data_IF_350696488245
#
_entry.id   IF_350696488245
#
_cell.length_a   1.000
_cell.length_b   1.000
_cell.length_c   1.000
_cell.angle_alpha   90.00
_cell.angle_beta   90.00
_cell.angle_gamma   90.00
#
_symmetry.space_group_name_H-M   'P 1'
#
loop_
_entity.id
_entity.type
_entity.pdbx_description
1 polymer ?
#
# COMPACT_ATOMS: atom_id res chain seq x y z
N UNK A 1 10.55 17.98 -15.34
CA UNK A 1 11.38 17.39 -14.17
C UNK A 1 12.54 17.82 -12.79
N UNK A 2 12.94 19.26 -13.29
CA UNK A 2 14.05 19.24 -12.12
C UNK A 2 13.58 20.00 -10.98
N UNK A 3 12.04 20.41 -11.42
CA UNK A 3 11.75 21.21 -10.13
C UNK A 3 11.66 20.03 -8.63
N UNK A 4 11.14 18.77 -9.00
CA UNK A 4 10.48 18.04 -7.65
C UNK A 4 11.84 17.44 -7.51
N UNK A 5 12.74 17.36 -7.68
CA UNK A 5 14.30 17.24 -6.85
C UNK A 5 14.77 18.02 -5.93
N UNK A 6 14.48 19.41 -6.41
CA UNK A 6 14.90 20.17 -5.34
C UNK A 6 14.01 20.63 -3.74
N UNK A 7 12.42 20.50 -4.08
CA UNK A 7 11.84 21.12 -3.33
C UNK A 7 11.33 20.02 -2.48
N UNK A 8 11.15 19.22 -2.89
CA UNK A 8 10.36 17.29 -1.85
C UNK A 8 8.98 17.73 -3.12
N UNK A 9 8.20 16.83 -2.37
CA UNK A 9 6.86 16.11 -2.40
C UNK A 9 6.51 16.53 -0.57
N UNK A 10 5.78 16.88 -0.77
CA UNK A 10 4.86 17.85 0.51
C UNK A 10 3.56 16.69 0.63
N UNK A 11 3.77 15.90 1.98
CA UNK A 11 3.03 15.01 2.17
C UNK A 11 1.92 14.97 3.70
N UNK A 12 0.99 15.57 3.92
CA UNK A 12 0.35 16.13 5.00
C UNK A 12 -0.20 15.24 6.21
N UNK A 13 0.26 13.68 5.82
CA UNK A 13 0.76 12.84 6.58
C UNK A 13 2.35 12.63 7.51
N UNK A 14 3.23 13.38 7.23
CA UNK A 14 4.56 13.10 7.52
C UNK A 14 4.84 14.87 8.46
N UNK A 15 5.74 15.13 8.76
CA UNK A 15 6.54 16.19 9.29
C UNK A 15 7.34 16.81 8.29
N UNK A 16 7.55 16.86 7.63
CA UNK A 16 8.51 17.21 6.52
C UNK A 16 8.21 16.24 5.05
N UNK A 17 8.56 17.32 4.00
CA UNK A 17 8.62 17.04 2.60
C UNK A 17 9.06 15.34 2.23
N UNK A 18 9.01 14.79 1.74
CA UNK A 18 10.12 13.81 0.89
C UNK A 18 10.53 14.25 -0.40
N UNK A 19 11.27 13.59 -1.01
CA UNK A 19 12.29 13.21 -2.19
C UNK A 19 11.69 11.88 -3.23
N UNK A 20 11.12 12.31 -4.06
CA UNK A 20 11.18 10.81 -4.72
C UNK A 20 11.95 10.72 -6.06
N UNK A 21 12.63 10.17 -6.21
CA UNK A 21 13.41 9.89 -7.35
C UNK A 21 12.47 9.48 -8.52
N UNK A 22 13.31 9.80 -9.97
CA UNK A 22 12.87 9.13 -11.07
C UNK A 22 12.93 7.71 -11.16
N UNK A 23 11.61 7.13 -11.72
CA UNK A 23 10.59 5.79 -11.91
C UNK A 23 10.62 5.17 -10.48
N UNK A 24 10.32 6.37 -9.57
CA UNK A 24 9.47 5.45 -8.20
C UNK A 24 8.43 6.57 -7.70
N UNK A 25 7.50 5.69 -7.46
CA UNK A 25 6.01 6.07 -7.54
C UNK A 25 5.26 7.31 -6.52
N UNK A 26 5.20 8.30 -6.86
CA UNK A 26 5.36 9.57 -6.38
C UNK A 26 3.52 9.36 -5.52
N UNK A 27 3.63 9.48 -4.17
CA UNK A 27 2.28 9.31 -3.50
C UNK A 27 1.54 10.91 -2.73
N UNK A 28 1.29 11.73 -4.64
CA UNK A 28 0.47 12.33 -4.87
C UNK A 28 -0.57 12.60 -4.35
N UNK A 29 -1.46 11.06 -4.36
CA UNK A 29 -2.67 11.13 -3.71
C UNK A 29 -2.49 10.55 -2.58
N UNK A 30 -2.52 11.89 -1.25
CA UNK A 30 -1.99 11.17 -0.22
C UNK A 30 -3.38 11.25 1.06
N UNK A 31 -4.69 11.31 0.14
CA UNK A 31 -5.82 11.14 0.77
C UNK A 31 -5.58 9.85 1.89
N UNK A 32 -5.31 8.61 1.09
CA UNK A 32 -5.02 6.95 1.62
C UNK A 32 -4.08 7.13 3.01
N UNK A 33 -3.12 7.93 2.50
CA UNK A 33 -2.11 8.08 3.46
C UNK A 33 -2.63 8.48 4.95
N UNK A 34 -3.64 9.48 5.24
CA UNK A 34 -4.62 9.95 6.47
C UNK A 34 -5.02 9.26 6.99
N UNK A 35 -5.17 8.14 6.12
CA UNK A 35 -6.15 6.48 6.65
C UNK A 35 -5.43 5.79 7.16
N UNK A 36 -4.10 5.78 6.82
CA UNK A 36 -3.09 5.00 7.72
C UNK A 36 -2.50 5.61 8.77
N UNK A 37 -2.56 7.05 8.46
CA UNK A 37 -1.97 7.90 9.75
C UNK A 37 -3.60 8.00 11.14
N UNK A 38 -4.35 8.08 10.62
CA UNK A 38 -5.30 7.60 11.51
C UNK A 38 -5.97 6.81 12.20
N UNK A 39 -6.32 5.78 11.46
CA UNK A 39 -6.72 4.25 11.43
C UNK A 39 -6.23 3.41 13.09
N UNK A 40 -7.49 2.95 13.69
CA UNK A 40 -6.85 2.38 14.94
C UNK A 40 -6.10 1.22 14.50
N UNK A 41 -4.19 0.95 15.57
CA UNK A 41 -3.18 0.00 14.43
C UNK A 41 -4.10 -1.43 15.59
N UNK A 42 -3.78 -2.50 15.43
CA UNK A 42 -3.94 -3.77 15.54
C UNK A 42 -3.45 -3.81 17.16
N UNK A 43 -3.87 -3.96 18.40
CA UNK A 43 -3.64 -3.76 19.91
C UNK A 43 -2.11 -4.33 19.90
N UNK A 44 -1.18 -4.22 20.34
CA UNK A 44 0.01 -4.60 20.58
C UNK A 44 1.03 -4.85 19.45
N UNK A 45 0.67 -4.02 17.99
CA UNK A 45 1.82 -4.20 17.04
C UNK A 45 2.84 -3.72 17.32
N UNK A 46 4.01 -4.27 17.30
CA UNK A 46 5.43 -5.05 17.26
C UNK A 46 6.21 -4.84 16.36
N UNK A 47 5.66 -5.46 15.42
CA UNK A 47 6.29 -5.74 13.85
C UNK A 47 4.96 -5.61 12.79
N UNK A 48 5.64 -4.24 11.79
CA UNK A 48 4.71 -4.20 10.49
C UNK A 48 5.65 -4.63 9.26
N UNK A 49 4.61 -4.95 8.62
CA UNK A 49 5.62 -5.18 7.07
C UNK A 49 4.68 -4.31 6.01
N UNK A 50 6.05 -3.15 5.04
CA UNK A 50 5.44 -2.20 4.17
C UNK A 50 5.19 -3.34 3.35
N UNK A 51 4.50 -3.84 2.27
CA UNK A 51 5.25 -4.55 1.22
C UNK A 51 4.50 -4.27 -0.31
N UNK A 52 6.04 -3.12 -1.30
CA UNK A 52 6.18 -2.47 -2.48
C UNK A 52 6.31 -0.88 -1.92
N UNK A 53 7.10 -0.33 -1.00
CA UNK A 53 7.05 0.81 0.03
C UNK A 53 7.16 1.75 -0.96
N UNK A 54 7.75 1.57 -2.06
CA UNK A 54 7.67 2.90 -3.23
C UNK A 54 9.23 3.90 -2.41
N UNK A 55 8.59 5.09 -1.76
CA UNK A 55 9.40 6.12 -1.32
C UNK A 55 9.51 5.61 -0.37
N UNK A 56 8.90 4.98 0.24
CA UNK A 56 9.14 4.70 1.76
C UNK A 56 7.23 5.59 2.75
N UNK A 57 6.73 6.15 2.07
CA UNK A 57 6.12 6.72 3.11
C UNK A 57 5.27 6.12 4.07
N UNK A 58 5.21 4.93 3.71
CA UNK A 58 3.81 3.62 4.21
C UNK A 58 4.64 3.72 5.46
N UNK A 59 5.84 3.40 5.46
CA UNK A 59 6.42 2.31 6.77
C UNK A 59 7.25 3.95 7.44
N UNK A 60 7.36 5.22 6.95
CA UNK A 60 7.89 6.18 7.63
C UNK A 60 6.17 6.62 8.74
N UNK A 61 5.17 6.59 8.47
CA UNK A 61 4.18 6.96 8.59
C UNK A 61 4.27 5.90 9.78
N UNK A 62 4.18 4.65 10.02
CA UNK A 62 3.96 3.61 11.14
C UNK A 62 5.10 3.76 11.80
N UNK A 63 6.42 4.01 11.41
CA UNK A 63 7.55 4.64 12.40
C UNK A 63 7.15 5.75 13.22
N UNK A 64 6.34 6.79 12.66
CA UNK A 64 6.20 7.86 13.10
C UNK A 64 4.98 7.81 14.08
N UNK A 65 3.83 6.65 13.84
CA UNK A 65 2.87 6.46 14.92
C UNK A 65 3.56 5.12 16.08
N UNK A 66 4.71 5.08 16.05
CA UNK A 66 5.39 4.22 17.17
C UNK A 66 5.28 3.01 16.99
N UNK A 67 5.38 2.19 16.17
CA UNK A 67 5.48 0.79 15.93
C UNK A 67 6.87 0.60 15.67
N UNK A 68 7.89 -0.19 16.88
CA UNK A 68 8.89 -0.44 16.67
C UNK A 68 10.00 -1.22 16.10
N UNK A 69 9.45 -2.09 15.38
CA UNK A 69 9.88 -2.58 14.31
C UNK A 69 9.31 -2.83 12.95
N UNK A 70 9.63 -2.48 11.61
CA UNK A 70 9.32 -2.20 10.27
C UNK A 70 9.83 -2.76 9.25
N UNK A 71 9.76 -3.97 8.89
CA UNK A 71 10.62 -4.13 6.96
C UNK A 71 9.57 -3.96 5.98
N UNK A 72 10.41 -2.87 5.27
CA UNK A 72 10.01 -2.71 4.56
C UNK A 72 10.59 -3.27 3.31
N UNK A 73 9.78 -3.23 1.84
CA UNK A 73 10.17 -4.07 0.70
C UNK A 73 9.84 -4.06 -0.48
N UNK A 74 10.50 -3.86 -1.48
CA UNK A 74 9.98 -3.40 -3.02
C UNK A 74 10.95 -3.95 -3.63
N UNK A 75 11.02 -4.29 -5.31
CA UNK A 75 11.46 -5.10 -5.87
C UNK A 75 12.86 -3.83 -6.68
N UNK A 76 12.28 -2.62 -6.69
CA UNK A 76 12.85 -1.61 -7.65
C UNK A 76 13.98 -1.12 -6.60
N UNK A 77 15.48 -1.38 -7.14
CA UNK A 77 16.73 -0.57 -6.05
C UNK A 77 16.33 0.68 -6.13
N UNK A 78 15.66 1.73 -7.09
CA UNK A 78 15.35 3.39 -6.76
C UNK A 78 14.57 3.59 -5.90
N UNK A 79 13.73 2.79 -5.84
CA UNK A 79 12.43 2.16 -4.52
C UNK A 79 13.34 2.50 -3.23
N UNK A 80 14.02 1.45 -3.07
CA UNK A 80 15.29 1.26 -1.74
C UNK A 80 16.11 2.24 -2.02
N UNK A 81 16.35 3.07 -2.73
CA UNK A 81 17.49 3.93 -2.03
C UNK A 81 16.53 5.37 -1.80
N UNK A 82 15.51 5.70 -2.90
CA UNK A 82 14.80 6.32 -2.55
C UNK A 82 13.88 6.58 -0.98
N UNK A 83 13.49 5.17 -0.60
CA UNK A 83 13.14 5.02 1.17
C UNK A 83 14.14 5.23 2.19
N UNK A 84 15.41 4.72 1.64
CA UNK A 84 16.33 5.28 2.58
C UNK A 84 17.06 6.53 3.04
N UNK A 85 16.55 7.56 2.06
CA UNK A 85 16.87 9.10 1.90
C UNK A 85 15.99 9.56 2.71
N UNK A 86 14.48 9.03 2.57
CA UNK A 86 13.87 10.03 3.43
C UNK A 86 13.81 9.21 4.81
N UNK A 87 13.63 7.84 5.14
CA UNK A 87 13.75 7.30 6.05
C UNK A 87 14.90 8.19 7.33
N UNK A 88 16.07 8.23 6.57
CA UNK A 88 17.10 9.45 7.40
C UNK A 88 16.74 10.63 7.33
N UNK A 89 16.31 11.87 6.52
CA UNK A 89 15.65 12.32 6.37
C UNK A 89 14.36 13.29 7.40
N UNK A 90 13.54 12.12 7.89
CA UNK A 90 12.66 11.55 8.92
C UNK A 90 12.80 11.06 10.01
N UNK A 91 14.47 10.84 10.54
CA UNK A 91 14.85 10.36 11.59
C UNK A 91 13.79 9.08 12.08
N UNK A 92 13.64 8.03 11.14
CA UNK A 92 12.69 6.79 11.29
C UNK A 92 13.67 5.66 11.26
N UNK A 93 14.97 5.86 10.64
CA UNK A 93 15.37 4.44 10.04
C UNK A 93 15.97 3.64 10.64
N UNK A 94 16.03 3.90 11.75
CA UNK A 94 16.23 2.81 13.34
C UNK A 94 15.61 1.89 13.48
N UNK A 95 13.98 2.49 13.31
CA UNK A 95 12.76 1.44 13.03
C UNK A 95 12.66 0.78 12.17
N UNK A 96 13.12 1.18 10.96
CA UNK A 96 12.91 0.32 9.43
C UNK A 96 14.11 -0.36 9.17
N UNK A 97 14.42 -2.14 8.51
CA UNK A 97 15.28 -2.12 8.00
C UNK A 97 14.40 -2.35 6.21
N UNK A 98 14.97 -1.66 5.51
CA UNK A 98 14.73 -2.21 3.98
C UNK A 98 15.34 -3.86 3.22
N UNK A 99 14.44 -4.12 2.49
CA UNK A 99 14.94 -5.14 2.01
C UNK A 99 14.42 -4.98 0.45
N UNK A 100 15.45 -5.50 -0.68
CA UNK A 100 15.01 -5.63 -1.66
C UNK A 100 14.54 -7.31 -2.23
N UNK A 101 13.29 -7.18 -2.25
CA UNK A 101 12.74 -8.66 -2.27
C UNK A 101 12.07 -8.24 -3.23
N UNK A 102 10.97 -9.51 -4.17
CA UNK A 102 9.79 -9.77 -4.65
C UNK A 102 8.65 -9.98 -3.51
N UNK A 103 7.83 -9.01 -2.83
CA UNK A 103 6.76 -9.20 -1.95
C UNK A 103 7.21 -9.10 -0.53
N UNK A 104 7.30 -10.47 -0.24
CA UNK A 104 7.47 -10.84 1.73
C UNK A 104 9.34 -11.08 2.47
N UNK A 105 9.59 -10.24 3.01
CA UNK A 105 11.14 -10.36 3.51
C UNK A 105 11.62 -11.63 3.60
N UNK A 106 12.53 -12.55 3.42
CA UNK A 106 13.47 -13.55 3.27
C UNK A 106 13.29 -14.23 4.74
N UNK A 107 13.41 -13.90 5.64
CA UNK A 107 13.23 -14.22 7.19
C UNK A 107 13.31 -13.21 8.15
N UNK A 108 11.80 -14.03 8.66
CA UNK A 108 11.82 -12.27 9.52
C UNK A 108 9.89 -13.49 10.89
N UNK A 109 10.00 -12.71 11.89
CA UNK A 109 9.00 -13.49 12.87
C UNK A 109 7.87 -13.30 11.97
N UNK A 110 6.51 -13.50 12.30
CA UNK A 110 5.04 -13.49 12.15
C UNK A 110 4.56 -11.55 12.38
N UNK A 111 4.31 -11.29 11.17
CA UNK A 111 4.08 -9.67 11.67
C UNK A 111 2.81 -9.24 12.08
N UNK A 112 2.54 -8.11 13.19
CA UNK A 112 1.31 -8.52 13.00
C UNK A 112 0.16 -7.55 12.47
N UNK A 113 1.03 -7.03 12.07
CA UNK A 113 0.61 -5.54 10.48
C UNK A 113 1.23 -5.88 9.07
N UNK A 114 0.50 -6.21 8.63
CA UNK A 114 1.07 -6.26 6.45
C UNK A 114 0.25 -5.16 5.97
N UNK A 115 0.93 -3.71 5.60
CA UNK A 115 0.53 -2.72 4.79
C UNK A 115 0.86 -3.25 2.84
N UNK A 116 0.05 -2.87 2.04
CA UNK A 116 0.13 -3.17 0.88
C UNK A 116 -0.17 -2.20 0.21
N UNK A 117 -0.05 -1.23 -0.50
CA UNK A 117 -0.63 -0.09 -1.76
C UNK A 117 -0.09 -0.50 -2.67
N UNK A 118 -0.71 -1.78 -3.65
CA UNK A 118 -0.40 -2.49 -4.93
C UNK A 118 -0.92 -1.33 -5.89
N UNK A 119 -0.32 -1.83 -7.16
CA UNK A 119 -1.12 -1.23 -7.93
C UNK A 119 -2.72 -1.60 -8.56
N UNK A 120 -3.35 -0.65 -8.98
CA UNK A 120 -4.60 -0.90 -8.71
C UNK A 120 -5.53 -1.11 -9.83
N UNK A 121 -4.98 -0.97 -11.24
CA UNK A 121 -5.32 -1.30 -12.76
C UNK A 121 -5.13 -2.10 -13.01
N UNK A 122 -5.96 -3.13 -13.70
CA UNK A 122 -5.87 -4.71 -14.23
C UNK A 122 -5.35 -4.40 -15.61
N UNK A 123 -4.23 -3.55 -16.31
CA UNK A 123 -4.22 -2.94 -17.43
C UNK A 123 -2.35 -3.41 -17.78
N UNK A 124 -1.69 -3.93 -18.62
CA UNK A 124 -0.81 -4.05 -19.09
C UNK A 124 -0.05 -2.44 -19.14
N UNK A 125 1.15 -1.94 -18.08
CA UNK A 125 2.07 -1.00 -18.90
C UNK A 125 2.52 -1.45 -19.49
N UNK A 126 2.90 0.43 -19.90
CA UNK A 126 3.57 0.64 -21.52
C UNK A 126 4.78 1.35 -21.29
N UNK A 127 5.05 1.61 -20.20
CA UNK A 127 6.68 1.88 -19.43
C UNK A 127 7.27 1.47 -17.86
N UNK A 128 8.36 1.40 -17.62
CA UNK A 128 8.20 1.24 -16.30
C UNK A 128 7.72 1.89 -15.10
N UNK A 129 7.34 2.91 -15.47
CA UNK A 129 6.64 4.00 -14.10
C UNK A 129 5.56 3.53 -13.89
N UNK A 130 5.14 2.69 -15.30
CA UNK A 130 3.15 1.99 -14.68
C UNK A 130 3.35 1.30 -14.34
N UNK A 131 4.42 0.43 -14.19
CA UNK A 131 4.23 -1.03 -13.15
C UNK A 131 3.67 -0.48 -11.60
N UNK A 132 4.35 0.61 -11.31
CA UNK A 132 3.52 1.07 -9.83
C UNK A 132 2.08 1.38 -10.15
N UNK A 133 1.50 1.59 -11.18
CA UNK A 133 -0.19 1.69 -11.41
C UNK A 133 -1.00 0.61 -11.87
N UNK A 134 -0.16 -0.05 -12.49
CA UNK A 134 -1.07 -1.15 -13.72
C UNK A 134 -0.40 -2.85 -12.95
N UNK A 135 -1.44 -3.71 -12.89
CA UNK A 135 -1.17 -5.04 -12.46
C UNK A 135 -2.05 -6.19 -13.08
N UNK A 136 -1.12 -6.24 -14.60
CA UNK A 136 -1.77 -6.90 -15.56
C UNK A 136 -2.74 -8.26 -14.31
N UNK A 137 -3.75 -8.70 -14.94
CA UNK A 137 -4.26 -9.92 -14.47
C UNK A 137 -4.76 -9.89 -12.79
N UNK A 138 -4.32 -8.68 -12.29
CA UNK A 138 -4.25 -8.50 -10.65
C UNK A 138 -3.19 -9.39 -10.39
N UNK A 139 -2.22 -9.91 -10.83
CA UNK A 139 -1.06 -10.73 -10.79
C UNK A 139 -0.11 -10.50 -9.29
N UNK A 140 0.14 -9.31 -9.01
CA UNK A 140 0.89 -8.92 -7.85
C UNK A 140 0.16 -9.04 -6.63
N UNK A 141 -1.73 -8.08 -6.96
CA UNK A 141 -2.17 -8.40 -5.69
C UNK A 141 -2.97 -9.50 -5.20
N UNK A 142 -3.14 -10.68 -6.48
CA UNK A 142 -3.13 -12.10 -6.29
C UNK A 142 -2.26 -12.91 -5.58
N UNK A 143 -0.91 -12.62 -5.94
CA UNK A 143 0.51 -13.47 -5.44
C UNK A 143 0.55 -12.90 -3.84
N UNK A 144 0.43 -11.52 -3.72
CA UNK A 144 0.26 -10.79 -2.53
C UNK A 144 -0.78 -11.58 -1.50
N UNK A 145 -1.69 -11.42 -1.77
CA UNK A 145 -3.03 -12.08 -0.72
C UNK A 145 -2.68 -13.51 -0.45
N UNK A 146 -2.70 -14.27 -1.57
CA UNK A 146 -2.00 -15.99 -1.66
C UNK A 146 -0.90 -16.12 -0.55
N UNK A 147 -0.06 -15.46 -0.20
CA UNK A 147 1.02 -15.41 0.80
C UNK A 147 0.85 -14.74 2.02
N UNK A 148 0.23 -13.87 2.18
CA UNK A 148 0.33 -12.91 3.07
C UNK A 148 -0.52 -13.71 4.58
N UNK A 149 -1.12 -14.35 4.23
CA UNK A 149 -1.58 -15.30 5.69
C UNK A 149 -0.29 -16.43 6.17
N UNK A 150 0.52 -16.54 5.33
CA UNK A 150 2.00 -17.25 5.84
C UNK A 150 3.02 -16.14 6.67
N UNK A 151 2.44 -14.88 6.80
CA UNK A 151 3.74 -13.32 7.20
C UNK A 151 2.96 -13.35 7.88
N UNK A 152 1.49 -13.54 8.71
CA UNK A 152 1.02 -12.57 9.53
C UNK A 152 0.59 -13.39 10.60
N UNK A 153 1.00 -13.13 12.19
CA UNK A 153 0.61 -13.72 13.14
C UNK A 153 -1.33 -13.83 13.33
N UNK A 154 -2.01 -14.62 14.24
CA UNK A 154 -3.10 -15.29 14.04
C UNK A 154 -4.24 -14.76 14.22
N UNK A 155 -3.76 -13.14 15.30
CA UNK A 155 -4.60 -12.11 15.07
C UNK A 155 -3.83 -11.26 14.11
N UNK A 156 -3.38 -11.15 13.62
CA UNK A 156 -2.43 -10.13 12.68
C UNK A 156 -3.45 -9.29 11.85
N UNK A 157 -3.63 -8.25 10.94
CA UNK A 157 -3.89 -7.37 10.06
C UNK A 157 -3.27 -7.22 8.95
N UNK A 158 -3.80 -7.46 7.67
CA UNK A 158 -3.67 -7.00 6.18
C UNK A 158 -4.38 -5.41 6.25
N UNK A 159 -3.39 -4.44 5.61
CA UNK A 159 -4.12 -3.38 5.46
C UNK A 159 -4.10 -3.00 4.09
N UNK A 160 -4.83 -3.05 3.15
CA UNK A 160 -4.54 -2.76 1.70
C UNK A 160 -5.55 -1.95 0.97
N UNK A 161 -4.47 -0.82 0.64
CA UNK A 161 -5.16 0.35 -0.36
C UNK A 161 -5.68 -0.31 -1.56
N UNK A 162 -6.83 0.07 -2.10
CA UNK A 162 -7.17 -0.47 -3.49
C UNK A 162 -8.29 0.97 -3.56
N UNK A 163 -7.89 1.50 -4.66
CA UNK A 163 -9.32 2.32 -5.43
C UNK A 163 -9.82 1.22 -6.52
N UNK A 164 -11.43 2.26 -6.07
CA UNK A 164 -12.58 1.24 -6.92
C UNK A 164 -12.47 1.75 -8.27
N UNK A 165 -11.46 2.36 -8.95
CA UNK A 165 -11.68 2.86 -10.65
C UNK A 165 -11.51 1.37 -11.08
N UNK A 166 -11.25 0.54 -11.20
CA UNK A 166 -10.61 -0.57 -11.76
C UNK A 166 -12.33 -1.24 -12.40
N UNK A 167 -13.65 -1.35 -11.32
CA UNK A 167 -14.99 -1.66 -10.52
C UNK A 167 -15.72 -0.32 -11.64
N UNK A 168 -15.37 1.08 -11.08
CA UNK A 168 -16.11 1.76 -12.52
C UNK A 168 -16.20 1.77 -13.19
N UNK A 169 -14.57 1.34 -14.35
CA UNK A 169 -14.64 1.25 -15.76
C UNK A 169 -14.82 -0.21 -16.01
N UNK A 170 -15.32 -0.89 -14.86
CA UNK A 170 -15.72 -2.74 -15.17
C UNK A 170 -14.49 -3.31 -15.50
N UNK A 171 -13.70 -3.62 -15.26
CA UNK A 171 -12.34 -4.34 -15.35
C UNK A 171 -12.31 -5.10 -14.20
N UNK A 172 -12.80 -4.85 -12.88
CA UNK A 172 -13.15 -5.93 -12.15
C UNK A 172 -14.71 -5.70 -11.55
N UNK A 173 -15.00 -7.06 -10.90
CA UNK A 173 -16.35 -6.94 -10.58
C UNK A 173 -16.02 -6.52 -8.77
N UNK A 174 -17.12 -5.91 -8.45
CA UNK A 174 -17.45 -4.59 -7.29
C UNK A 174 -17.15 -5.29 -5.90
N UNK A 175 -17.54 -6.91 -5.95
CA UNK A 175 -16.66 -7.87 -4.38
C UNK A 175 -15.76 -8.94 -4.93
N UNK A 176 -14.51 -7.93 -5.87
CA UNK A 176 -13.69 -8.54 -6.14
C UNK A 176 -12.29 -8.58 -5.16
N UNK A 177 -12.48 -7.51 -4.22
CA UNK A 177 -11.47 -7.80 -3.17
C UNK A 177 -12.19 -8.61 -1.66
N UNK A 178 -13.52 -8.37 -1.58
CA UNK A 178 -13.78 -9.89 -0.36
C UNK A 178 -13.37 -10.87 -0.83
N UNK A 179 -13.79 -11.66 -2.30
CA UNK A 179 -13.70 -12.73 -3.08
C UNK A 179 -12.66 -13.02 -3.06
N UNK A 180 -11.56 -12.52 -3.20
CA UNK A 180 -10.33 -12.88 -3.62
C UNK A 180 -9.54 -13.18 -2.20
N UNK A 181 -10.02 -11.74 -1.06
CA UNK A 181 -9.46 -12.02 0.15
C UNK A 181 -9.99 -13.66 0.72
N UNK A 182 -11.26 -13.91 0.95
CA UNK A 182 -12.00 -15.28 0.93
C UNK A 182 -11.59 -16.58 0.44
N UNK A 183 -10.91 -16.48 -1.18
CA UNK A 183 -10.40 -17.23 -1.67
C UNK A 183 -9.09 -17.73 -0.97
N UNK A 184 -7.64 -16.77 -0.43
CA UNK A 184 -6.71 -16.73 0.24
C UNK A 184 -6.66 -16.79 2.08
N UNK A 185 -7.71 -17.13 2.30
CA UNK A 185 -7.87 -17.81 3.78
C UNK A 185 -8.00 -16.33 4.26
N UNK A 186 -8.43 -15.05 3.78
CA UNK A 186 -8.99 -13.82 4.49
C UNK A 186 -9.97 -13.21 4.78
N UNK A 187 -10.66 -12.78 5.81
CA UNK A 187 -12.06 -12.14 5.89
C UNK A 187 -11.73 -10.68 5.86
N UNK A 188 -12.62 -9.91 5.44
CA UNK A 188 -12.63 -8.52 5.65
C UNK A 188 -13.07 -8.15 6.92
N UNK A 189 -12.63 -7.57 8.27
CA UNK A 189 -13.12 -7.04 9.48
C UNK A 189 -13.61 -5.28 9.31
N UNK A 190 -13.02 -4.77 8.01
CA UNK A 190 -13.38 -3.27 8.52
C UNK A 190 -13.15 -2.79 7.07
N UNK A 191 -14.13 -1.88 6.48
CA UNK A 191 -13.47 -0.80 5.35
C UNK A 191 -13.75 0.66 5.47
N UNK A 192 -12.60 1.04 5.58
CA UNK A 192 -12.43 2.42 5.25
C UNK A 192 -12.31 3.64 4.57
N UNK A 193 -13.28 4.40 3.67
CA UNK A 193 -13.50 5.29 2.45
C UNK A 193 -13.20 6.36 2.52
N UNK A 194 -12.18 6.95 1.63
CA UNK A 194 -11.45 8.67 1.30
C UNK A 194 -12.19 8.64 -0.32
N UNK A 195 -11.98 10.31 -0.55
CA UNK A 195 -12.24 10.36 -1.88
C UNK A 195 -11.25 10.99 -2.16
N UNK A 196 -10.69 11.00 -3.31
CA UNK A 196 -9.59 11.91 -4.22
C UNK A 196 -9.73 13.36 -4.11
N UNK A 197 -8.94 14.03 -3.21
CA UNK A 197 -9.27 15.70 -3.67
C UNK A 197 -8.69 16.67 -5.13
N UNK A 198 -8.39 15.58 -5.69
CA UNK A 198 -6.92 15.89 -6.30
C UNK A 198 -7.28 16.82 -7.75
N UNK A 199 -6.60 17.44 -8.55
CA UNK A 199 -7.38 18.89 -10.17
C UNK A 199 -7.56 17.51 -11.18
N UNK A 200 -7.69 16.64 -11.06
CA UNK A 200 -7.62 15.75 -12.38
C UNK A 200 -8.66 14.96 -12.03
N UNK A 201 -9.90 14.96 -10.71
CA UNK A 201 -10.77 14.58 -10.78
C UNK A 201 -11.85 15.90 -10.92
N UNK A 202 -11.64 17.20 -11.76
CA UNK A 202 -12.10 18.39 -12.21
C UNK A 202 -11.87 18.40 -13.45
N UNK A 203 -11.18 17.46 -14.11
CA UNK A 203 -10.53 17.92 -15.77
C UNK A 203 -11.72 16.91 -16.39
N UNK A 204 -12.71 17.88 -17.09
CA UNK A 204 -14.04 17.48 -17.80
C UNK A 204 -13.28 16.82 -18.98
N UNK A 205 -12.18 16.95 -19.60
CA UNK A 205 -11.60 16.60 -20.96
C UNK A 205 -11.40 15.19 -20.87
N UNK A 206 -11.04 14.59 -19.46
CA UNK A 206 -10.27 13.37 -19.42
C UNK A 206 -11.33 11.95 -19.85
N UNK A 207 -11.11 11.25 -20.29
CA UNK A 207 -11.88 9.87 -20.66
C UNK A 207 -12.81 9.09 -19.82
N UNK A 208 -11.72 9.22 -18.81
CA UNK A 208 -12.63 8.82 -17.51
C UNK A 208 -12.98 9.99 -16.13
N UNK A 209 -13.05 11.00 -16.33
CA UNK A 209 -13.72 11.67 -16.06
C UNK A 209 -14.62 11.48 -14.60
N UNK A 210 -15.82 11.06 -15.75
CA UNK A 210 -17.25 10.70 -14.99
C UNK A 210 -16.65 9.19 -13.66
N UNK A 211 -15.65 8.11 -13.82
CA UNK A 211 -15.35 7.32 -13.28
C UNK A 211 -14.76 8.07 -11.85
N UNK A 212 -13.58 8.70 -12.64
CA UNK A 212 -12.76 9.69 -11.81
C UNK A 212 -13.82 10.79 -10.37
N UNK A 213 -14.64 11.21 -10.93
CA UNK A 213 -15.74 12.04 -10.29
C UNK A 213 -16.22 10.94 -9.10
N UNK A 214 -16.79 9.36 -9.47
CA UNK A 214 -16.91 8.92 -8.50
C UNK A 214 -15.99 7.65 -7.50
N UNK A 215 -14.47 8.20 -8.24
CA UNK A 215 -13.60 7.27 -7.40
C UNK A 215 -13.71 7.43 -5.88
N UNK A 216 -13.57 6.04 -5.27
CA UNK A 216 -12.99 6.18 -3.86
C UNK A 216 -12.29 5.04 -3.37
N UNK A 217 -10.94 5.98 -2.89
CA UNK A 217 -9.77 5.05 -2.37
C UNK A 217 -10.09 4.28 -0.87
N UNK A 218 -10.00 3.21 -0.83
CA UNK A 218 -10.36 2.33 0.34
C UNK A 218 -9.27 1.86 0.98
N UNK A 219 -9.30 2.02 2.50
CA UNK A 219 -8.34 0.91 3.08
C UNK A 219 -9.01 -0.50 3.63
N UNK A 220 -9.05 -1.55 3.24
CA UNK A 220 -9.75 -2.73 3.55
C UNK A 220 -9.08 -3.34 4.93
N UNK A 221 -9.58 -3.76 5.64
CA UNK A 221 -8.68 -4.33 6.96
C UNK A 221 -9.19 -5.53 6.73
N UNK A 222 -7.73 -6.51 6.52
CA UNK A 222 -8.33 -8.08 6.45
C UNK A 222 -7.39 -9.18 7.83
N UNK A 223 -8.31 -9.95 8.08
CA UNK A 223 -7.66 -10.80 9.42
C UNK A 223 -7.33 -12.26 8.94
N UNK A 224 -6.93 -13.10 8.89
CA UNK A 224 -6.85 -14.53 8.96
C UNK A 224 -7.98 -15.20 9.09
N UNK A 225 -8.80 -15.97 8.36
CA UNK A 225 -10.42 -16.66 8.52
C UNK A 225 -10.02 -17.49 9.31
N UNK A 226 -10.73 -17.62 10.63
CA UNK A 226 -10.23 -18.77 11.74
C UNK A 226 -10.42 -19.84 10.91
N UNK A 227 -9.34 -20.74 10.98
CA UNK A 227 -10.09 -22.44 10.33
C UNK A 227 -10.82 -23.02 11.54
N UNK A 228 -11.77 -23.19 10.96
CA UNK A 228 -13.16 -24.17 11.80
C UNK A 228 -11.45 -25.24 12.08
N UNK A 229 -11.27 -25.34 13.34
CA UNK A 229 -10.68 -26.69 13.75
C UNK A 229 -11.49 -28.08 13.27
N UNK A 230 -10.86 -28.61 11.78
CA UNK A 230 -11.58 -29.52 11.66
C UNK A 230 -11.44 -30.60 12.88
N UNK A 231 -12.99 -31.21 13.28
CA UNK A 231 -13.29 -32.10 14.20
C UNK A 231 -12.52 -33.48 13.31
N UNK A 232 -11.17 -34.36 14.73
CA UNK A 232 -10.96 -34.99 14.21
C UNK A 232 -11.60 -35.88 14.98
#
# INVERSE_FOLDING_TARGET
AYAWQNKGVDIPALPEPISVRYGVFSPIRGEYLNLIKTTELPPDTRLAFDIGTGSGVIAAILALRGIPKIIATDTNEDAILCATENFMRLGVQTAIRLEQTDLFPSQHPLADLIVCNPPWIPARPTSPIETAVYDPDNAMLEKFLSQAVQHLNPNGQVWLVMSNLAELVKLRPQDFIPQLAEKHGLRVIDRLDTRPGHAKTKNTHDPLHEARAREVTSLWKLTPSQRVAAKL
#
